data_IF_840383284127
#
_entry.id   IF_840383284127
#
_cell.length_a   1.000
_cell.length_b   1.000
_cell.length_c   1.000
_cell.angle_alpha   90.00
_cell.angle_beta   90.00
_cell.angle_gamma   90.00
#
_symmetry.space_group_name_H-M   'P 1'
#
loop_
_entity.id
_entity.type
_entity.pdbx_description
1 polymer ?
#
# COMPACT_ATOMS: atom_id res chain seq x y z
N UNK A 1 9.88 -6.62 26.72
CA UNK A 1 8.64 -6.38 25.96
C UNK A 1 8.03 -5.47 25.71
N UNK A 2 8.17 -4.45 24.69
CA UNK A 2 7.38 -3.22 24.74
C UNK A 2 5.88 -3.63 24.65
N UNK A 3 5.20 -2.66 25.25
CA UNK A 3 3.75 -2.38 24.98
C UNK A 3 3.34 -2.80 24.10
N UNK A 4 2.15 -3.69 23.20
CA UNK A 4 1.57 -3.46 22.52
C UNK A 4 0.56 -1.59 21.93
N UNK A 5 1.51 -0.70 21.51
CA UNK A 5 1.11 0.79 21.48
C UNK A 5 -0.07 0.97 20.36
N UNK A 6 0.00 -0.29 19.53
CA UNK A 6 -0.69 0.12 18.05
C UNK A 6 -2.19 -1.22 18.22
N UNK A 7 -3.22 -0.09 17.31
CA UNK A 7 -4.56 -1.96 16.94
C UNK A 7 -3.13 -3.29 16.78
N UNK A 8 -4.06 -4.37 17.47
CA UNK A 8 -3.24 -5.67 17.12
C UNK A 8 -2.77 -5.84 15.60
N UNK A 9 -4.14 -5.63 14.93
CA UNK A 9 -4.42 -6.15 13.60
C UNK A 9 -2.67 -5.35 12.78
N UNK A 10 -2.23 -4.42 12.86
CA UNK A 10 -0.94 -4.47 12.85
C UNK A 10 0.40 -4.69 12.52
N UNK A 11 0.14 -5.69 13.61
CA UNK A 11 1.27 -6.44 13.94
C UNK A 11 0.87 -8.08 13.25
N UNK A 12 -0.23 -8.40 12.48
CA UNK A 12 -0.51 -9.45 11.50
C UNK A 12 0.55 -9.64 10.85
N UNK A 13 0.70 -11.00 10.84
CA UNK A 13 2.05 -11.44 10.25
C UNK A 13 2.01 -11.35 8.95
N UNK A 14 1.01 -11.41 8.64
CA UNK A 14 0.57 -11.39 6.91
C UNK A 14 0.63 -10.24 5.98
N UNK A 15 0.18 -9.36 7.09
CA UNK A 15 0.19 -7.47 6.59
C UNK A 15 1.47 -7.28 6.76
N UNK A 16 2.70 -7.62 7.63
CA UNK A 16 4.07 -7.27 7.52
C UNK A 16 4.86 -7.80 6.34
N UNK A 17 4.37 -9.26 6.38
CA UNK A 17 5.03 -9.95 4.94
C UNK A 17 4.52 -9.08 3.69
N UNK A 18 3.30 -8.38 3.67
CA UNK A 18 2.90 -8.02 2.36
C UNK A 18 3.57 -6.60 1.88
N UNK A 19 4.10 -5.82 3.47
CA UNK A 19 4.75 -4.34 2.85
C UNK A 19 6.39 -5.60 3.06
N UNK A 20 6.92 -6.11 3.59
CA UNK A 20 8.51 -6.53 3.23
C UNK A 20 8.31 -7.27 2.07
N UNK A 21 7.53 -7.83 1.52
CA UNK A 21 7.29 -8.56 0.10
C UNK A 21 7.30 -6.92 -0.89
N UNK A 22 6.92 -6.17 -0.66
CA UNK A 22 6.40 -5.11 -1.78
C UNK A 22 7.37 -3.99 -1.24
N UNK A 23 8.23 -3.46 -0.64
CA UNK A 23 9.23 -2.74 -0.37
C UNK A 23 10.68 -3.29 -1.26
N UNK A 24 11.05 -5.03 -0.80
CA UNK A 24 11.71 -5.44 -1.39
C UNK A 24 11.49 -5.94 -2.95
N UNK A 25 9.94 -5.79 -3.33
CA UNK A 25 9.88 -5.83 -4.96
C UNK A 25 10.29 -4.43 -5.40
N UNK A 26 9.89 -3.02 -4.92
CA UNK A 26 10.26 -1.98 -5.66
C UNK A 26 11.57 -1.77 -5.53
N UNK A 27 12.78 -1.72 -4.37
CA UNK A 27 13.99 -1.59 -4.15
C UNK A 27 14.70 -2.11 -5.28
N UNK A 28 14.44 -3.30 -6.10
CA UNK A 28 14.73 -4.40 -7.02
C UNK A 28 14.44 -3.70 -8.09
N UNK A 29 13.84 -3.18 -8.19
CA UNK A 29 13.30 -2.39 -9.68
C UNK A 29 14.14 -0.80 -9.74
N UNK A 30 14.43 -0.41 -8.33
CA UNK A 30 15.44 1.01 -8.50
C UNK A 30 15.88 0.90 -8.09
N UNK A 31 16.97 -0.45 -8.22
CA UNK A 31 18.41 -0.31 -7.98
C UNK A 31 18.65 -1.65 -9.04
N UNK A 32 18.85 -1.52 -10.04
CA UNK A 32 18.76 -2.50 -11.46
C UNK A 32 20.15 -3.20 -11.07
N UNK A 33 21.31 -2.53 -10.49
CA UNK A 33 22.52 -2.65 -10.75
C UNK A 33 22.95 -3.28 -9.55
N UNK A 34 22.40 -3.84 -8.97
CA UNK A 34 22.27 -4.54 -7.78
C UNK A 34 22.32 -6.19 -7.95
N UNK A 35 22.76 -6.78 -7.58
CA UNK A 35 22.34 -8.56 -8.10
C UNK A 35 23.22 -9.43 -6.86
N UNK A 36 22.54 -10.97 -7.26
CA UNK A 36 22.86 -11.87 -6.51
C UNK A 36 22.87 -11.76 -4.54
N UNK A 37 23.98 -11.88 -3.80
CA UNK A 37 24.40 -11.74 -2.37
C UNK A 37 24.26 -10.41 -1.82
N UNK A 38 24.57 -9.84 -2.36
CA UNK A 38 24.09 -7.96 -1.91
C UNK A 38 22.46 -7.83 -1.58
N UNK A 39 21.37 -8.59 -2.34
CA UNK A 39 20.38 -8.83 -2.07
C UNK A 39 19.71 -9.49 -1.21
N UNK A 40 20.64 -10.61 -0.86
CA UNK A 40 20.44 -11.29 0.48
C UNK A 40 20.28 -10.57 1.79
N UNK A 41 21.45 -9.52 1.82
CA UNK A 41 21.63 -8.88 3.09
C UNK A 41 20.72 -7.62 3.22
N UNK A 42 20.35 -7.22 1.85
CA UNK A 42 19.27 -6.03 2.09
C UNK A 42 17.77 -6.53 1.68
N UNK A 43 17.80 -8.05 1.56
CA UNK A 43 16.37 -8.25 2.39
C UNK A 43 16.11 -8.63 3.82
N UNK A 44 17.20 -9.36 4.24
CA UNK A 44 17.17 -9.71 5.75
C UNK A 44 17.55 -8.41 6.86
N UNK A 45 17.78 -7.31 5.74
CA UNK A 45 17.48 -5.96 6.60
C UNK A 45 15.67 -5.35 6.48
N UNK A 46 15.78 -5.66 5.59
CA UNK A 46 14.22 -5.29 4.93
C UNK A 46 13.22 -6.09 6.16
N UNK A 47 13.69 -7.20 6.26
CA UNK A 47 12.85 -7.99 7.21
C UNK A 47 12.35 -7.26 8.80
N UNK A 48 13.98 -7.03 9.57
CA UNK A 48 14.17 -6.62 10.60
C UNK A 48 13.81 -5.30 10.92
N UNK A 49 12.87 -4.69 9.61
CA UNK A 49 12.60 -3.38 10.12
C UNK A 49 11.51 -3.38 11.05
N UNK A 50 10.99 -4.22 10.85
CA UNK A 50 9.79 -4.28 11.83
C UNK A 50 9.85 -4.10 13.30
N UNK A 51 10.95 -5.08 13.95
CA UNK A 51 11.19 -5.55 15.41
C UNK A 51 12.47 -5.82 15.70
N UNK A 52 13.82 -5.63 14.68
CA UNK A 52 15.01 -6.34 14.79
C UNK A 52 15.90 -4.76 14.44
N UNK A 53 15.51 -4.42 13.90
CA UNK A 53 16.21 -2.84 13.45
C UNK A 53 16.34 -2.06 14.73
N UNK A 54 18.00 -1.85 14.92
CA UNK A 54 18.36 -1.18 16.84
C UNK A 54 18.39 0.30 16.23
N UNK A 55 17.47 0.95 14.98
CA UNK A 55 17.46 2.18 14.27
C UNK A 55 16.54 2.59 14.19
N UNK A 56 15.32 1.24 14.08
CA UNK A 56 13.99 2.13 13.89
C UNK A 56 13.25 1.81 15.19
N UNK A 57 11.93 2.65 15.10
CA UNK A 57 11.23 2.68 16.05
C UNK A 57 10.12 1.08 16.00
N UNK A 58 10.29 0.30 16.33
CA UNK A 58 9.29 -1.06 15.81
C UNK A 58 7.73 -0.37 15.42
N UNK A 59 7.41 -1.23 14.43
CA UNK A 59 6.00 -0.96 13.61
C UNK A 59 6.05 0.24 12.83
N UNK A 60 5.97 1.50 13.78
CA UNK A 60 6.01 2.95 13.53
C UNK A 60 7.03 3.07 12.46
N UNK A 61 8.47 3.04 12.49
CA UNK A 61 9.08 3.32 11.16
C UNK A 61 8.82 2.29 9.81
N UNK A 62 8.60 1.41 10.38
CA UNK A 62 8.11 0.37 9.26
C UNK A 62 6.83 0.57 8.50
N UNK A 63 6.05 0.86 9.33
CA UNK A 63 4.71 1.11 8.32
C UNK A 63 4.78 2.65 7.49
N UNK A 64 5.88 3.62 8.26
CA UNK A 64 6.18 4.94 7.83
C UNK A 64 7.25 4.94 6.40
N UNK A 65 8.39 3.95 6.72
CA UNK A 65 9.42 3.06 5.55
C UNK A 65 8.82 2.23 4.37
N UNK A 66 7.51 1.78 4.44
CA UNK A 66 6.75 1.22 3.59
C UNK A 66 5.81 2.48 2.93
N UNK A 67 5.45 3.13 3.85
CA UNK A 67 4.46 3.99 3.16
C UNK A 67 5.77 5.36 2.24
N UNK A 68 7.11 5.62 2.84
CA UNK A 68 7.61 6.35 2.03
C UNK A 68 8.26 5.93 0.57
N UNK A 69 8.32 4.24 0.20
CA UNK A 69 8.40 3.86 -0.81
C UNK A 69 7.52 3.84 -1.76
N UNK A 70 6.02 3.40 -1.00
CA UNK A 70 4.46 3.37 -1.88
C UNK A 70 4.49 4.66 -2.71
N UNK A 71 4.41 5.62 -1.77
CA UNK A 71 3.91 7.42 -1.96
C UNK A 71 4.93 8.00 -2.95
N UNK A 72 6.60 7.95 -2.15
CA UNK A 72 7.39 8.79 -2.81
C UNK A 72 7.25 8.51 -4.53
N UNK A 73 7.52 7.22 -4.81
CA UNK A 73 7.77 6.75 -6.12
C UNK A 73 6.01 6.25 -7.04
N UNK A 74 5.37 5.50 -6.53
CA UNK A 74 4.46 4.91 -7.11
C UNK A 74 2.57 6.02 -7.03
N UNK A 75 3.03 6.63 -5.84
CA UNK A 75 1.79 7.34 -6.07
C UNK A 75 0.32 6.89 -5.46
N UNK A 76 0.93 5.31 -4.71
CA UNK A 76 -0.36 4.33 -4.31
C UNK A 76 -1.04 5.24 -3.03
N UNK A 77 -1.96 5.83 -2.99
CA UNK A 77 -2.19 6.90 -2.41
C UNK A 77 -2.95 5.77 -0.86
N UNK A 78 -3.62 4.54 -1.52
CA UNK A 78 -4.65 3.45 -0.53
C UNK A 78 -3.96 2.39 -0.39
N UNK A 79 -3.19 2.34 -1.16
CA UNK A 79 -2.66 0.39 -0.90
C UNK A 79 -2.23 0.29 0.42
N UNK A 80 -1.80 1.17 1.13
CA UNK A 80 -1.19 0.93 2.14
C UNK A 80 -2.41 0.79 3.61
N UNK A 81 -3.86 1.70 3.26
CA UNK A 81 -4.54 1.58 3.99
C UNK A 81 -5.38 0.40 3.73
N UNK A 82 -5.11 -0.07 2.52
CA UNK A 82 -5.75 -1.47 2.31
C UNK A 82 -5.13 -2.74 3.09
N UNK A 83 -3.65 -2.48 3.15
CA UNK A 83 -2.62 -3.13 4.06
C UNK A 83 -3.30 -3.21 5.06
N UNK A 84 -3.26 -2.18 5.89
CA UNK A 84 -3.38 -1.81 6.94
C UNK A 84 -4.64 -1.69 7.37
N UNK A 85 -5.32 -2.09 7.07
CA UNK A 85 -7.09 -1.56 7.59
C UNK A 85 -7.83 -2.77 8.32
N UNK A 86 -8.61 -2.66 9.50
CA UNK A 86 -8.69 -3.94 10.31
C UNK A 86 -9.24 -4.76 9.51
N UNK A 87 -10.40 -4.26 9.29
CA UNK A 87 -11.52 -4.66 8.32
C UNK A 87 -11.26 -5.52 7.08
N UNK A 88 -9.73 -5.63 6.48
CA UNK A 88 -9.31 -6.22 5.40
C UNK A 88 -9.04 -7.58 5.85
N UNK A 89 -9.44 -8.80 5.58
CA UNK A 89 -9.17 -9.72 5.62
C UNK A 89 -8.20 -10.28 4.62
N UNK A 90 -6.81 -11.02 5.16
CA UNK A 90 -5.74 -11.04 3.61
C UNK A 90 -5.47 -13.02 3.72
N UNK A 91 -5.17 -12.99 2.73
CA UNK A 91 -4.70 -14.17 2.49
C UNK A 91 -3.58 -14.20 1.62
N UNK A 92 -2.60 -15.38 1.55
CA UNK A 92 -1.71 -15.71 0.27
C UNK A 92 -1.63 -17.24 -0.23
N UNK A 93 -2.42 -16.72 -1.39
CA UNK A 93 -3.08 -18.02 -2.21
C UNK A 93 -2.60 -17.62 -3.63
N UNK A 94 -2.43 -18.66 -4.49
CA UNK A 94 -2.46 -19.34 -5.89
C UNK A 94 -4.25 -18.93 -6.67
N UNK A 95 -4.10 -17.81 -7.08
CA UNK A 95 -5.57 -17.49 -7.62
C UNK A 95 -5.24 -17.55 -9.31
N UNK A 96 -6.33 -17.64 -9.83
CA UNK A 96 -6.85 -18.22 -11.28
C UNK A 96 -6.96 -16.39 -12.11
N UNK A 97 -6.22 -16.25 -12.97
CA UNK A 97 -6.07 -15.51 -13.83
C UNK A 97 -7.34 -14.84 -14.04
N UNK A 98 -8.13 -15.73 -15.03
CA UNK A 98 -9.49 -15.16 -15.22
C UNK A 98 -10.08 -14.56 -14.15
N UNK A 99 -9.70 -14.63 -12.86
CA UNK A 99 -10.33 -13.90 -11.85
C UNK A 99 -10.44 -12.98 -11.75
N UNK A 100 -9.20 -12.09 -12.27
CA UNK A 100 -8.55 -10.87 -11.65
C UNK A 100 -9.27 -9.94 -13.25
N UNK A 101 -9.08 -8.71 -12.24
CA UNK A 101 -8.66 -7.44 -13.20
C UNK A 101 -7.69 -6.17 -12.93
N UNK A 102 -7.50 -6.14 -14.34
CA UNK A 102 -6.14 -4.95 -13.81
C UNK A 102 -6.83 -4.00 -13.34
N UNK A 103 -5.96 -3.41 -12.27
CA UNK A 103 -5.51 -1.98 -11.62
C UNK A 103 -5.51 -1.02 -12.91
N UNK A 104 -4.76 -1.42 -13.74
CA UNK A 104 -4.46 -0.46 -14.71
C UNK A 104 -3.55 -1.28 -15.93
N UNK A 105 -4.44 -0.94 -16.99
CA UNK A 105 -4.13 -1.60 -18.20
C UNK A 105 -2.50 -1.20 -18.31
N UNK A 106 -1.96 -1.87 -19.18
CA UNK A 106 -0.50 -1.45 -19.51
C UNK A 106 -0.94 -1.11 -21.24
N UNK A 107 0.01 -0.63 -21.68
CA UNK A 107 -0.01 -0.55 -23.36
C UNK A 107 0.05 -1.69 -24.13
N UNK A 108 0.73 -3.15 -23.79
CA UNK A 108 0.79 -4.24 -24.47
C UNK A 108 -0.56 -4.78 -24.49
N UNK A 109 -1.55 -4.79 -23.29
CA UNK A 109 -2.67 -5.17 -22.89
C UNK A 109 -4.07 -4.60 -23.56
N UNK A 110 -3.56 -3.25 -23.71
CA UNK A 110 -4.89 -2.38 -24.13
C UNK A 110 -5.32 -3.02 -25.10
N UNK A 111 -4.67 -3.26 -26.33
CA UNK A 111 -5.26 -3.46 -27.68
C UNK A 111 -6.48 -4.98 -27.47
N UNK A 112 -5.72 -5.57 -26.11
CA UNK A 112 -6.61 -7.23 -26.34
C UNK A 112 -7.59 -6.57 -25.33
N UNK A 113 -7.86 -5.82 -24.71
CA UNK A 113 -8.96 -5.36 -23.55
C UNK A 113 -9.13 -4.15 -23.96
N UNK A 114 -9.94 -3.22 -24.80
CA UNK A 114 -9.73 -2.06 -25.67
C UNK A 114 -10.97 -1.32 -24.85
N UNK A 115 -12.02 -2.03 -24.00
CA UNK A 115 -13.03 -1.80 -23.14
C UNK A 115 -12.99 -1.74 -22.15
N UNK A 116 -12.27 -2.70 -21.31
CA UNK A 116 -12.45 -3.39 -19.77
C UNK A 116 -10.78 -3.70 -19.45
N UNK A 117 -11.03 -3.81 -18.47
CA UNK A 117 -9.77 -4.51 -17.27
C UNK A 117 -9.46 -5.78 -16.93
N UNK A 118 -10.35 -6.55 -17.95
CA UNK A 118 -10.64 -8.13 -17.58
C UNK A 118 -9.50 -8.62 -17.81
N UNK A 119 -8.77 -9.72 -16.78
CA UNK A 119 -7.79 -10.24 -17.45
C UNK A 119 -8.11 -11.58 -18.49
N UNK A 120 -8.91 -12.01 -18.19
CA UNK A 120 -9.53 -13.03 -18.87
C UNK A 120 -10.12 -12.68 -20.35
N UNK A 121 -10.00 -11.29 -20.59
CA UNK A 121 -10.09 -10.74 -22.20
C UNK A 121 -8.59 -10.80 -22.59
N UNK A 122 -7.89 -9.87 -22.07
CA UNK A 122 -6.19 -10.59 -22.39
C UNK A 122 -5.95 -11.75 -22.64
N UNK A 123 -5.90 -13.35 -21.43
CA UNK A 123 -6.05 -14.12 -21.74
C UNK A 123 -6.77 -14.62 -23.38
N UNK A 124 -7.68 -14.34 -23.69
CA UNK A 124 -8.64 -14.58 -24.43
C UNK A 124 -8.11 -14.04 -26.26
N UNK A 125 -7.42 -12.98 -26.06
CA UNK A 125 -6.95 -12.39 -27.15
C UNK A 125 -5.76 -12.60 -27.43
N UNK A 126 -4.93 -12.82 -26.32
CA UNK A 126 -3.80 -13.07 -26.89
C UNK A 126 -3.39 -14.99 -27.75
N UNK A 127 -4.66 -15.39 -26.75
CA UNK A 127 -4.42 -17.08 -27.88
C UNK A 127 -5.11 -16.77 -28.90
N UNK A 128 -5.78 -15.69 -29.42
CA UNK A 128 -6.26 -15.27 -31.13
C UNK A 128 -5.12 -15.29 -31.83
N UNK A 129 -4.11 -14.45 -30.82
CA UNK A 129 -3.07 -13.37 -31.49
C UNK A 129 -1.82 -14.03 -31.17
N UNK A 130 -1.74 -15.44 -31.24
CA UNK A 130 -0.15 -16.17 -31.19
C UNK A 130 0.70 -15.46 -31.90
N UNK A 131 1.28 -14.60 -32.28
CA UNK A 131 2.43 -13.74 -32.95
C UNK A 131 2.79 -12.65 -32.14
N UNK A 132 1.38 -12.07 -32.01
CA UNK A 132 1.36 -10.65 -31.23
C UNK A 132 2.03 -11.08 -30.01
N UNK A 133 1.68 -12.07 -29.02
CA UNK A 133 2.05 -12.81 -27.61
C UNK A 133 3.36 -13.21 -27.68
N UNK A 134 3.69 -13.68 -28.83
CA UNK A 134 5.65 -13.80 -29.09
C UNK A 134 6.02 -12.23 -28.48
N UNK A 135 5.35 -11.53 -29.52
CA UNK A 135 6.62 -10.01 -29.60
C UNK A 135 6.17 -9.29 -28.08
N UNK A 136 5.20 -9.42 -27.37
CA UNK A 136 4.66 -9.14 -26.12
C UNK A 136 5.75 -9.56 -25.09
N UNK A 137 5.97 -10.98 -25.23
CA UNK A 137 6.51 -11.67 -24.22
C UNK A 137 7.98 -11.07 -24.05
N UNK A 138 8.54 -11.54 -25.62
CA UNK A 138 10.09 -10.73 -25.72
C UNK A 138 10.47 -9.37 -24.76
N UNK A 139 9.77 -8.18 -25.38
CA UNK A 139 9.50 -7.09 -25.24
C UNK A 139 9.48 -7.31 -22.97
N UNK A 140 8.52 -7.99 -23.05
CA UNK A 140 8.82 -8.02 -21.14
C UNK A 140 9.71 -8.78 -20.71
N UNK A 141 10.07 -9.67 -21.32
CA UNK A 141 11.55 -10.36 -20.70
C UNK A 141 12.97 -9.42 -20.84
N UNK A 142 12.76 -8.78 -21.37
CA UNK A 142 14.36 -7.92 -21.82
C UNK A 142 14.04 -6.77 -20.21
N UNK A 143 12.80 -6.31 -19.98
CA UNK A 143 12.76 -5.58 -18.70
C UNK A 143 12.71 -6.22 -17.46
N UNK A 144 12.69 -7.52 -17.37
CA UNK A 144 12.62 -8.34 -16.09
C UNK A 144 14.12 -9.32 -16.22
N UNK A 145 14.85 -9.27 -17.15
CA UNK A 145 16.72 -9.52 -17.32
C UNK A 145 17.37 -8.49 -16.61
N UNK A 146 16.68 -7.37 -16.60
CA UNK A 146 17.58 -6.03 -16.33
C UNK A 146 17.56 -6.01 -14.80
N UNK A 147 16.28 -5.97 -13.69
CA UNK A 147 16.57 -6.38 -12.24
C UNK A 147 17.03 -8.05 -12.25
N UNK A 148 16.80 -8.24 -10.81
CA UNK A 148 17.06 -9.37 -10.06
C UNK A 148 15.74 -9.67 -10.16
N UNK A 149 15.56 -11.60 -9.93
CA UNK A 149 14.68 -11.68 -10.19
C UNK A 149 13.61 -11.49 -9.57
N UNK A 150 12.29 -10.95 -10.11
CA UNK A 150 11.14 -10.62 -9.37
C UNK A 150 9.77 -11.07 -10.06
N UNK A 151 9.79 -11.72 -10.83
CA UNK A 151 8.60 -12.42 -11.66
C UNK A 151 7.85 -13.35 -10.87
N UNK A 152 8.78 -13.99 -9.75
CA UNK A 152 7.89 -14.48 -9.25
C UNK A 152 7.12 -14.13 -7.34
N UNK A 153 7.57 -13.13 -7.60
CA UNK A 153 6.93 -12.10 -5.76
C UNK A 153 5.19 -12.29 -6.60
N UNK A 154 4.79 -12.52 -4.89
CA UNK A 154 3.06 -12.42 -4.91
C UNK A 154 2.94 -11.42 -5.62
N UNK A 155 1.62 -10.90 -6.40
CA UNK A 155 1.16 -9.72 -6.66
C UNK A 155 0.37 -9.43 -5.86
N UNK A 156 -0.42 -7.77 -5.64
CA UNK A 156 -1.29 -7.97 -4.69
C UNK A 156 -2.71 -7.21 -5.74
N UNK A 157 -3.77 -8.24 -4.89
CA UNK A 157 -5.28 -7.83 -5.47
C UNK A 157 -5.94 -7.68 -4.49
N UNK A 158 -6.92 -6.61 -4.27
CA UNK A 158 -8.14 -5.75 -3.25
C UNK A 158 -9.58 -6.02 -4.17
N UNK A 159 -10.02 -6.23 -3.04
CA UNK A 159 -11.80 -5.97 -3.38
C UNK A 159 -12.20 -4.63 -3.86
N UNK A 160 -12.72 -5.18 -5.00
CA UNK A 160 -13.73 -3.71 -5.16
C UNK A 160 -14.74 -3.71 -5.63
N UNK A 161 -15.62 -3.07 -5.01
CA UNK A 161 -17.07 -3.20 -5.86
C UNK A 161 -17.35 -2.15 -7.03
N UNK A 162 -17.40 -2.94 -8.43
CA UNK A 162 -17.87 -2.18 -9.62
C UNK A 162 -19.24 -3.00 -10.19
N UNK A 163 -19.74 -1.65 -10.29
CA UNK A 163 -21.06 -2.11 -11.11
C UNK A 163 -22.05 -3.13 -9.83
N UNK A 164 -21.60 -2.82 -8.33
CA UNK A 164 -22.89 -3.48 -7.58
C UNK A 164 -21.99 -5.09 -7.63
N UNK A 165 -21.13 -5.24 -8.20
CA UNK A 165 -20.68 -6.56 -8.00
C UNK A 165 -18.97 -6.67 -7.65
N UNK A 166 -19.23 -7.22 -6.43
CA UNK A 166 -17.34 -7.77 -5.79
C UNK A 166 -16.61 -8.25 -6.98
N UNK A 167 -15.20 -7.47 -6.99
CA UNK A 167 -14.15 -7.99 -8.03
C UNK A 167 -13.00 -7.84 -7.51
N UNK A 168 -12.00 -8.33 -7.88
CA UNK A 168 -10.74 -8.45 -7.57
C UNK A 168 -9.62 -7.72 -8.28
N UNK A 169 -9.41 -6.93 -7.89
CA UNK A 169 -8.48 -5.83 -8.55
C UNK A 169 -6.72 -5.62 -8.58
N UNK A 170 -6.63 -5.93 -9.72
CA UNK A 170 -4.52 -6.27 -9.24
C UNK A 170 -4.13 -4.73 -8.95
N UNK A 171 -3.88 -4.33 -7.71
CA UNK A 171 -3.47 -2.88 -7.11
C UNK A 171 -1.84 -2.85 -7.54
N UNK A 172 -1.21 -4.06 -7.09
CA UNK A 172 0.47 -4.40 -7.18
C UNK A 172 0.49 -5.68 -8.32
N UNK A 173 1.54 -5.53 -8.87
CA UNK A 173 2.03 -6.27 -10.10
C UNK A 173 1.19 -6.75 -11.21
N UNK A 174 0.45 -5.35 -11.97
CA UNK A 174 0.02 -5.44 -12.97
C UNK A 174 0.69 -6.12 -14.60
N UNK A 175 1.98 -5.76 -14.46
CA UNK A 175 3.39 -6.09 -14.90
C UNK A 175 3.68 -8.00 -14.93
N UNK A 176 3.77 -7.96 -13.93
CA UNK A 176 3.40 -9.50 -13.46
C UNK A 176 2.31 -10.40 -13.83
N UNK A 177 1.38 -9.98 -13.78
CA UNK A 177 -0.07 -10.58 -14.63
C UNK A 177 0.31 -10.64 -15.68
N UNK A 178 0.36 -9.48 -16.34
CA UNK A 178 0.16 -9.68 -18.17
C UNK A 178 1.34 -10.56 -18.28
N UNK A 179 3.02 -10.80 -17.59
CA UNK A 179 4.14 -11.75 -17.76
C UNK A 179 3.30 -13.25 -17.57
N UNK A 180 2.48 -13.28 -16.84
CA UNK A 180 1.88 -14.78 -16.35
C UNK A 180 0.59 -14.60 -17.87
N UNK A 181 0.08 -14.18 -18.17
CA UNK A 181 -0.93 -14.33 -19.12
C UNK A 181 -0.03 -14.32 -20.29
N UNK A 182 1.06 -13.71 -21.12
CA UNK A 182 2.20 -14.20 -21.91
C UNK A 182 2.74 -15.54 -21.89
N UNK A 183 2.97 -15.82 -21.02
CA UNK A 183 3.75 -16.55 -20.45
C UNK A 183 2.65 -18.36 -20.61
N UNK A 184 1.03 -17.93 -20.71
CA UNK A 184 0.36 -18.59 -20.57
C UNK A 184 0.47 -19.73 -19.31
N UNK A 185 -0.01 -18.90 -17.82
CA UNK A 185 0.22 -19.59 -17.18
C UNK A 185 -1.34 -19.42 -16.91
N UNK A 186 -1.90 -20.47 -15.92
CA UNK A 186 -3.47 -20.28 -15.39
C UNK A 186 -3.50 -19.15 -14.64
N UNK A 187 -3.03 -19.62 -12.84
CA UNK A 187 -2.52 -19.10 -11.92
C UNK A 187 -1.75 -18.41 -11.77
N UNK A 188 -1.88 -17.32 -10.56
CA UNK A 188 -0.82 -16.17 -10.20
C UNK A 188 -0.65 -16.57 -8.42
N UNK A 189 0.60 -16.29 -7.66
CA UNK A 189 0.60 -16.43 -6.07
C UNK A 189 0.14 -14.80 -6.09
N UNK A 190 -0.91 -14.59 -5.21
CA UNK A 190 -1.22 -13.39 -4.52
C UNK A 190 -1.58 -12.95 -3.06
N UNK A 191 -0.99 -12.45 -2.60
CA UNK A 191 -1.95 -11.32 -1.57
C UNK A 191 -3.50 -11.01 -1.84
N UNK A 192 -4.40 -11.66 -1.47
CA UNK A 192 -5.94 -11.23 -1.44
C UNK A 192 -6.73 -10.72 -0.65
N UNK A 193 -6.79 -8.83 -0.45
CA UNK A 193 -7.74 -8.20 0.59
C UNK A 193 -9.05 -8.55 -0.15
N UNK A 194 -9.65 -8.86 1.34
CA UNK A 194 -10.96 -8.77 0.96
C UNK A 194 -11.83 -8.23 2.33
N UNK A 195 -12.98 -7.54 2.02
CA UNK A 195 -13.66 -6.78 3.19
C UNK A 195 -14.42 -8.18 4.00
N UNK A 196 -14.24 -7.97 5.28
CA UNK A 196 -15.08 -8.28 6.27
C UNK A 196 -16.47 -8.03 6.72
N UNK A 197 -17.04 -6.85 6.01
CA UNK A 197 -18.58 -5.73 6.25
C UNK A 197 -18.30 -5.82 4.82
N UNK A 198 -19.64 -5.19 4.71
CA UNK A 198 -20.29 -4.20 3.46
C UNK A 198 -20.21 -3.03 3.28
N UNK A 199 -19.03 -2.07 3.83
CA UNK A 199 -19.09 -0.74 3.82
C UNK A 199 -18.22 -0.92 2.47
N UNK A 200 -16.69 -2.03 2.03
CA UNK A 200 -16.20 -1.95 1.37
C UNK A 200 -14.96 -1.05 1.35
N UNK A 201 -14.50 -0.31 2.71
CA UNK A 201 -13.62 0.58 2.84
C UNK A 201 -12.88 0.40 3.89
N UNK A 202 -11.44 0.73 4.00
CA UNK A 202 -10.42 0.28 5.02
C UNK A 202 -10.97 1.41 6.10
N UNK A 203 -10.85 0.55 7.42
CA UNK A 203 -11.23 1.46 8.19
C UNK A 203 -9.98 1.11 9.64
N UNK A 204 -9.88 1.54 10.52
CA UNK A 204 -8.92 1.79 11.52
C UNK A 204 -7.40 1.27 10.78
N UNK A 205 -6.96 2.40 9.98
CA UNK A 205 -5.60 2.11 9.09
C UNK A 205 -4.68 2.97 9.73
N UNK A 206 -3.36 2.61 9.17
CA UNK A 206 -2.57 3.37 9.29
C UNK A 206 -2.80 4.51 8.63
N UNK A 207 -1.89 6.03 9.38
CA UNK A 207 -1.56 7.33 8.98
C UNK A 207 -0.82 7.54 9.16
N UNK A 208 0.27 7.80 8.14
CA UNK A 208 1.83 8.31 8.11
C UNK A 208 1.89 9.08 9.03
N UNK A 209 3.01 9.14 9.68
CA UNK A 209 3.18 10.21 10.84
C UNK A 209 3.43 11.83 10.30
N UNK A 210 4.39 11.38 8.92
CA UNK A 210 4.53 12.80 8.40
C UNK A 210 3.19 13.41 7.57
N UNK A 211 2.00 12.59 7.04
CA UNK A 211 1.47 13.35 6.95
C UNK A 211 0.45 14.24 7.57
N UNK A 212 0.28 13.69 8.81
CA UNK A 212 -0.63 14.16 10.19
C UNK A 212 0.34 15.59 10.19
N UNK A 213 1.66 15.46 10.58
CA UNK A 213 2.96 16.89 11.23
C UNK A 213 2.43 17.65 9.51
N UNK A 214 2.35 17.25 8.44
CA UNK A 214 2.30 18.50 6.89
C UNK A 214 0.41 18.88 7.38
N UNK A 215 -0.29 18.42 7.89
CA UNK A 215 -1.56 19.64 8.40
C UNK A 215 -1.70 19.92 9.29
N UNK A 216 -0.65 19.36 10.45
CA UNK A 216 -0.26 19.95 11.40
C UNK A 216 0.21 21.71 11.32
N UNK A 217 1.20 21.12 10.46
CA UNK A 217 2.15 22.51 9.89
C UNK A 217 0.92 23.93 9.15
N UNK A 218 0.18 23.26 7.95
CA UNK A 218 -0.88 24.24 7.44
C UNK A 218 -2.05 24.84 8.74
N UNK A 219 -2.43 23.87 9.77
CA UNK A 219 -3.14 24.29 10.71
C UNK A 219 -2.43 25.41 11.71
N UNK A 220 -1.03 25.25 11.68
CA UNK A 220 -0.08 26.55 12.65
C UNK A 220 -0.34 27.64 11.54
N UNK A 221 0.13 27.53 10.56
CA UNK A 221 -0.22 28.86 9.53
C UNK A 221 -1.11 29.32 9.54
N UNK A 222 -2.19 28.74 9.07
CA UNK A 222 -3.60 29.16 9.39
C UNK A 222 -3.91 30.23 10.45
N UNK A 223 -3.42 29.51 11.62
CA UNK A 223 -3.86 30.29 12.85
C UNK A 223 -2.98 31.42 12.87
N UNK A 224 -1.87 31.58 12.81
CA UNK A 224 -0.58 32.58 12.64
C UNK A 224 -1.14 33.63 11.36
N UNK A 225 -1.70 33.15 10.65
CA UNK A 225 -2.73 34.43 9.58
C UNK A 225 -3.98 35.00 10.01
N UNK A 226 -4.34 34.16 11.50
CA UNK A 226 -5.77 34.53 11.66
C UNK A 226 -6.90 34.35 10.96
N UNK A 227 -6.34 33.73 10.15
CA UNK A 227 -7.75 33.05 9.09
C UNK A 227 -9.01 31.29 9.89
N UNK A 228 -9.31 31.99 10.26
CA UNK A 228 -10.39 31.15 11.39
C UNK A 228 -10.90 29.96 10.35
N UNK A 229 -11.22 30.39 9.07
CA UNK A 229 -12.22 29.40 8.06
C UNK A 229 -11.52 28.14 7.66
N UNK A 230 -9.84 29.00 7.67
CA UNK A 230 -9.28 27.94 7.38
C UNK A 230 -8.31 26.80 8.21
N UNK A 231 -7.92 27.31 9.33
CA UNK A 231 -8.01 26.57 10.57
C UNK A 231 -8.97 25.77 10.89
N UNK A 232 -10.32 25.92 10.81
CA UNK A 232 -11.76 25.47 11.09
C UNK A 232 -11.32 23.85 10.12
N UNK A 233 -11.18 24.51 8.80
CA UNK A 233 -11.15 23.32 7.71
C UNK A 233 -10.03 22.23 7.66
N UNK A 234 -8.51 22.82 8.26
CA UNK A 234 -8.11 21.32 8.26
C UNK A 234 -7.79 20.43 9.63
N UNK A 235 -8.40 21.67 10.76
CA UNK A 235 -8.81 20.58 12.03
C UNK A 235 -9.87 19.72 11.81
N UNK A 236 -10.95 20.13 11.20
CA UNK A 236 -12.08 19.25 10.38
C UNK A 236 -11.63 17.97 9.93
N UNK A 237 -10.61 18.26 8.74
CA UNK A 237 -10.22 17.24 8.23
C UNK A 237 -8.77 16.25 9.09
N UNK A 238 -8.30 16.68 9.85
CA UNK A 238 -7.60 16.00 11.13
C UNK A 238 -8.31 15.04 11.48
N UNK A 239 -9.74 15.67 12.31
CA UNK A 239 -10.78 14.82 13.28
C UNK A 239 -11.41 14.01 12.46
N UNK A 240 -11.38 14.02 10.60
CA UNK A 240 -12.17 12.97 10.31
C UNK A 240 -10.98 11.78 9.84
N UNK A 241 -10.10 12.01 10.03
CA UNK A 241 -8.86 11.10 9.42
C UNK A 241 -8.52 10.49 10.98
N UNK A 242 -8.33 11.13 12.39
CA UNK A 242 -8.33 10.77 13.49
C UNK A 242 -9.07 9.43 14.12
N UNK A 243 -10.37 10.03 13.55
CA UNK A 243 -11.83 9.16 13.98
C UNK A 243 -11.27 7.59 13.09
N UNK A 244 -10.88 7.55 12.50
CA UNK A 244 -10.56 6.59 11.73
C UNK A 244 -9.82 5.71 11.55
N UNK A 245 -8.68 5.78 12.93
CA UNK A 245 -7.51 5.60 12.69
C UNK A 245 -6.64 5.38 14.32
N UNK A 246 -7.17 4.72 15.03
CA UNK A 246 -6.23 4.92 16.49
C UNK A 246 -4.93 4.60 16.79
N UNK A 247 -4.05 4.18 15.63
CA UNK A 247 -2.56 4.14 15.43
C UNK A 247 -2.50 6.19 14.97
N UNK A 248 -3.13 6.16 14.16
CA UNK A 248 -3.18 7.94 13.86
C UNK A 248 -3.43 8.71 15.15
N UNK A 249 -4.45 8.38 16.03
CA UNK A 249 -4.58 9.07 17.34
C UNK A 249 -3.14 8.87 18.18
N UNK A 250 -2.88 7.72 18.16
CA UNK A 250 -1.60 8.18 18.97
C UNK A 250 -0.33 8.26 18.69
N UNK A 251 -0.32 8.33 17.64
CA UNK A 251 1.05 9.20 16.87
C UNK A 251 1.12 10.65 16.83
N UNK A 252 -0.55 11.14 16.76
CA UNK A 252 -1.10 12.83 17.13
C UNK A 252 -0.86 13.12 18.11
N UNK A 253 -1.26 12.20 19.86
CA UNK A 253 -0.96 12.40 21.04
C UNK A 253 0.87 12.98 21.45
N UNK A 254 1.44 11.60 20.68
CA UNK A 254 3.06 11.26 21.63
C UNK A 254 4.02 12.02 20.55
N UNK A 255 3.81 12.02 19.12
CA UNK A 255 4.95 12.57 18.78
C UNK A 255 4.57 13.44 17.95
N UNK A 256 3.33 13.59 17.05
CA UNK A 256 2.98 14.98 16.15
C UNK A 256 3.17 16.58 16.27
N UNK A 257 2.67 16.84 17.47
CA UNK A 257 2.81 17.79 18.30
C UNK A 257 3.55 18.12 19.71
N UNK A 258 4.41 18.57 20.06
CA UNK A 258 5.43 18.71 21.30
C UNK A 258 4.41 19.10 22.73
N UNK A 259 4.28 17.67 23.13
CA UNK A 259 3.75 18.61 24.63
C UNK A 259 4.51 19.48 25.77
N UNK A 260 3.23 20.38 26.12
CA UNK A 260 3.82 20.87 27.12
C UNK A 260 3.54 22.39 26.42
N UNK A 261 3.57 22.79 24.85
CA UNK A 261 3.64 24.04 24.01
C UNK A 261 1.96 24.66 24.42
N UNK A 262 1.91 25.89 24.03
CA UNK A 262 0.51 26.56 24.46
C UNK A 262 -0.29 25.97 23.17
N UNK A 263 0.22 25.43 22.20
CA UNK A 263 -0.38 25.46 20.97
C UNK A 263 -0.63 23.76 21.45
N UNK A 264 -0.05 23.38 22.27
CA UNK A 264 -0.32 21.66 22.10
C UNK A 264 -1.98 21.52 23.47
N UNK A 265 -1.82 22.47 24.12
CA UNK A 265 -3.25 22.50 24.94
C UNK A 265 -4.31 23.18 24.28
N UNK A 266 -4.25 24.02 23.49
CA UNK A 266 -5.31 24.49 22.70
C UNK A 266 -6.03 23.61 21.67
N UNK A 267 -4.85 22.94 20.43
CA UNK A 267 -5.15 21.94 19.81
C UNK A 267 -5.77 20.77 19.85
N UNK A 268 -5.08 19.99 21.00
CA UNK A 268 -5.84 18.76 21.59
C UNK A 268 -7.07 18.81 22.09
N UNK A 269 -7.47 19.81 22.34
CA UNK A 269 -9.21 20.14 22.56
C UNK A 269 -9.49 20.39 21.62
N UNK A 270 -9.55 21.12 20.43
CA UNK A 270 -9.68 21.53 19.13
C UNK A 270 -10.34 19.56 18.71
N UNK A 271 -9.11 19.08 18.86
CA UNK A 271 -9.45 17.94 18.07
C UNK A 271 -9.98 16.26 19.10
N UNK A 272 -10.50 16.86 19.73
CA UNK A 272 -11.22 16.37 21.16
C UNK A 272 -10.38 14.94 21.23
N UNK A 273 -9.14 15.20 21.47
CA UNK A 273 -7.93 13.89 21.80
C UNK A 273 -7.93 14.27 23.06
N UNK A 274 -8.24 15.12 23.64
CA UNK A 274 -7.52 15.36 25.61
C UNK A 274 -8.47 14.62 26.35
N UNK A 275 -9.42 14.11 25.92
CA UNK A 275 -10.47 13.18 27.41
C UNK A 275 -10.50 11.96 26.62
N UNK A 276 -9.82 11.35 25.74
CA UNK A 276 -9.35 9.79 25.88
C UNK A 276 -8.19 8.77 25.08
N UNK A 277 -7.54 8.97 26.26
CA UNK A 277 -6.05 7.80 27.11
C UNK A 277 -6.67 7.03 28.13
#
# INVERSE_FOLDING_TARGET
MEREVYPKHLYEQIRREIGVDYVRHELRKYLPSIKGEVWRRIDQDIEGWFDEAPFLYPVRDFWNGVHGIMMGFKLYSHLLNFITGENVRWTKEEIELELLNFGTVNSLVKEMVPEGNEVRLAMSGYLKNERLRKSHLEEMQKWYEITEERSTNPIIATQKSIEGKDKLVVYDGNGRTTLAVLKGRGKILAYVGRFVDERRQPENYWLPTSLLMEIVHFVKKAKEMGDDNLYDSYVRVLRDMLDRSDSGRYEMLNRVVSKGSKFYDEFMVDLDLSRKV
#
